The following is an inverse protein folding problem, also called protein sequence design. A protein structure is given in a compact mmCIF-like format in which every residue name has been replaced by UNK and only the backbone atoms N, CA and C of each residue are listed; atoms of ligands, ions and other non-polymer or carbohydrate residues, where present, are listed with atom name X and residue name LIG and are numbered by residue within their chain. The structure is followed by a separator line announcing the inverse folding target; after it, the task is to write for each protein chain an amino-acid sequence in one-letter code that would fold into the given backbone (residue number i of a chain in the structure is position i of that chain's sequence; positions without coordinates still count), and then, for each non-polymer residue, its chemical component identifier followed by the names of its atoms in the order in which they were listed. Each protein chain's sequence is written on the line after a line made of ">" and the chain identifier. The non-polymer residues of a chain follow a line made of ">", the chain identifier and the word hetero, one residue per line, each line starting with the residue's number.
data_IF_651660490147
#
_entry.id   IF_651660490147
#
_cell.length_a   1.000
_cell.length_b   1.000
_cell.length_c   1.000
_cell.angle_alpha   90.00
_cell.angle_beta   90.00
_cell.angle_gamma   90.00
#
_symmetry.space_group_name_H-M   'P 1'
#
loop_
_entity.id
_entity.type
_entity.pdbx_description
1 polymer ?
#
# COMPACT_ATOMS: atom_id res chain seq x y z
N UNK A 1 -10.05 7.39 13.25
CA UNK A 1 -9.28 6.91 12.01
C UNK A 1 -8.88 5.45 12.81
N UNK A 2 -8.81 4.71 12.02
CA UNK A 2 -8.45 2.90 12.37
C UNK A 2 -6.74 3.13 12.33
N UNK A 3 -6.13 2.38 12.87
CA UNK A 3 -4.43 2.47 12.56
C UNK A 3 -4.50 0.70 12.58
N UNK A 4 -3.18 0.06 11.99
CA UNK A 4 -3.37 -0.92 11.87
C UNK A 4 -1.62 -1.37 11.54
N UNK A 5 -0.90 -2.13 12.13
CA UNK A 5 0.18 -2.51 11.15
C UNK A 5 0.19 -2.73 10.30
N UNK A 6 1.34 -3.14 9.04
CA UNK A 6 1.19 -3.69 8.05
C UNK A 6 2.84 -3.70 7.39
N UNK A 7 2.99 -4.94 6.77
CA UNK A 7 4.56 -5.32 6.62
C UNK A 7 4.63 -5.33 4.98
N UNK A 8 5.54 -4.59 4.55
CA UNK A 8 5.69 -3.93 3.16
C UNK A 8 7.17 -4.93 2.63
N UNK A 9 7.05 -5.86 1.49
CA UNK A 9 8.31 -6.57 0.93
C UNK A 9 8.32 -5.24 -0.17
N UNK A 10 10.14 -4.72 -0.01
CA UNK A 10 10.55 -3.77 -0.39
C UNK A 10 11.48 -4.67 -1.18
N UNK A 11 12.13 -3.69 -2.35
CA UNK A 11 12.91 -4.10 -2.96
C UNK A 11 13.81 -2.44 -3.38
N UNK A 12 15.36 -2.67 -2.99
CA UNK A 12 16.16 -1.42 -2.82
C UNK A 12 16.94 -1.39 -3.92
N UNK A 13 17.28 -0.48 -4.79
CA UNK A 13 18.64 -0.61 -5.57
C UNK A 13 19.47 1.06 -4.84
N UNK A 14 20.94 1.12 -4.78
CA UNK A 14 21.66 1.76 -4.28
C UNK A 14 22.11 2.57 -5.60
N UNK A 15 21.98 3.96 -5.30
CA UNK A 15 21.87 4.64 -6.35
C UNK A 15 23.80 5.68 -6.49
N UNK A 16 23.75 5.83 -5.12
CA UNK A 16 25.24 6.25 -4.91
C UNK A 16 25.43 6.23 -3.44
N UNK A 17 26.59 6.35 -2.86
CA UNK A 17 27.24 5.92 -1.12
C UNK A 17 26.27 7.53 -0.32
N UNK A 18 25.18 8.22 -1.03
CA UNK A 18 24.11 9.16 -0.06
C UNK A 18 22.69 9.51 -1.04
N UNK A 19 22.54 8.05 -1.90
CA UNK A 19 20.87 7.61 -2.31
C UNK A 19 20.71 6.35 -2.52
N UNK A 20 19.27 6.24 -2.65
CA UNK A 20 18.73 5.25 -2.58
C UNK A 20 17.54 4.70 -3.30
N UNK A 21 16.80 4.46 -4.46
CA UNK A 21 15.71 4.17 -4.46
C UNK A 21 14.91 2.98 -4.52
N UNK A 22 13.48 2.43 -4.10
CA UNK A 22 13.14 1.51 -3.58
C UNK A 22 11.61 1.53 -4.24
N UNK A 23 11.03 0.38 -4.24
CA UNK A 23 9.67 0.00 -4.13
C UNK A 23 9.06 -0.72 -3.10
N UNK A 24 8.05 -0.93 -2.37
CA UNK A 24 7.41 -1.44 -1.44
C UNK A 24 5.66 -2.17 -1.76
N UNK A 25 5.81 -2.67 -1.50
CA UNK A 25 4.18 -3.40 -1.84
C UNK A 25 3.65 -4.48 -0.53
N UNK A 26 2.21 -4.30 -0.11
CA UNK A 26 1.56 -5.14 0.95
C UNK A 26 0.09 -5.07 0.39
N UNK A 27 -0.08 -6.34 0.98
CA UNK A 27 -1.98 -6.63 0.74
C UNK A 27 -2.69 -5.82 1.77
N UNK A 28 -3.36 -5.66 1.97
CA UNK A 28 -4.78 -5.17 3.32
C UNK A 28 -5.97 -5.30 3.13
N UNK A 29 -6.54 -5.22 4.09
CA UNK A 29 -8.07 -5.87 3.86
C UNK A 29 -8.79 -4.11 4.38
N UNK A 30 -9.56 -3.87 3.31
CA UNK A 30 -9.91 -2.49 3.30
C UNK A 30 -11.41 -3.05 4.85
N UNK A 31 -11.74 -3.43 5.31
CA UNK A 31 -12.24 -4.34 6.20
C UNK A 31 -11.85 -3.57 7.38
N UNK A 32 -10.85 -3.91 7.22
CA UNK A 32 -10.03 -4.04 8.73
C UNK A 32 -9.60 -2.27 9.66
N UNK A 33 -10.16 -1.46 8.51
CA UNK A 33 -10.10 0.02 8.64
C UNK A 33 -11.47 0.76 8.66
N UNK A 34 -12.72 0.00 8.75
CA UNK A 34 -13.83 0.08 8.88
C UNK A 34 -14.35 0.50 7.20
N UNK A 35 -13.47 0.34 6.29
CA UNK A 35 -13.96 1.11 4.94
C UNK A 35 -14.96 0.06 4.07
N UNK A 36 -16.19 0.84 4.52
CA UNK A 36 -17.58 0.06 3.57
C UNK A 36 -17.77 0.77 2.19
N UNK A 37 -17.98 -0.47 0.97
CA UNK A 37 -18.37 0.41 -0.53
C UNK A 37 -20.23 0.52 0.02
N UNK A 38 -20.12 1.79 -0.58
CA UNK A 38 -21.54 2.41 -1.00
C UNK A 38 -22.19 1.11 -1.64
N UNK A 39 -23.43 1.01 -1.46
CA UNK A 39 -24.53 0.06 -2.39
C UNK A 39 -24.52 1.12 -3.38
N UNK A 40 -24.43 1.24 -4.65
CA UNK A 40 -24.92 1.71 -5.66
C UNK A 40 -25.05 0.61 -6.82
N UNK A 41 -26.30 0.68 -7.92
CA UNK A 41 -26.59 -0.17 -9.00
C UNK A 41 -25.61 -0.76 -9.92
N UNK A 42 -24.52 0.91 -9.67
CA UNK A 42 -23.59 0.35 -10.96
C UNK A 42 -22.01 -0.19 -10.40
N UNK A 43 -22.03 -0.69 -8.97
CA UNK A 43 -21.14 -0.67 -8.29
C UNK A 43 -21.21 -2.28 -7.95
N UNK A 44 -21.16 -3.27 -8.69
CA UNK A 44 -20.64 -4.36 -7.86
C UNK A 44 -19.42 -5.06 -7.78
N UNK A 45 -19.37 -5.83 -7.57
CA UNK A 45 -18.16 -7.04 -7.04
C UNK A 45 -16.76 -6.21 -6.87
N UNK A 46 -16.95 -5.47 -5.53
CA UNK A 46 -15.47 -4.96 -5.29
C UNK A 46 -14.52 -5.78 -4.08
N UNK A 47 -13.27 -6.32 -4.23
CA UNK A 47 -13.00 -6.94 -3.05
C UNK A 47 -12.53 -6.20 -2.19
N UNK A 48 -12.10 -7.06 -0.98
CA UNK A 48 -12.22 -6.91 0.16
C UNK A 48 -10.21 -6.48 0.44
N UNK A 49 -9.50 -7.32 -0.66
CA UNK A 49 -8.24 -7.16 -0.55
C UNK A 49 -8.33 -6.15 -1.11
N UNK A 50 -7.30 -4.89 -1.07
CA UNK A 50 -6.35 -3.86 -1.08
C UNK A 50 -4.42 -3.87 -1.36
N UNK A 51 -4.23 -3.92 -2.79
CA UNK A 51 -3.03 -3.44 -2.36
C UNK A 51 -2.41 -2.18 -2.31
N UNK A 52 -1.36 -2.27 -1.66
CA UNK A 52 -0.81 -0.89 -1.29
C UNK A 52 0.35 -0.85 -1.96
N UNK A 53 0.96 0.11 -3.14
CA UNK A 53 2.34 -0.06 -3.86
C UNK A 53 2.48 1.13 -3.64
N UNK A 54 3.96 1.58 -3.69
CA UNK A 54 4.57 2.72 -3.77
C UNK A 54 6.22 3.06 -4.01
N UNK A 55 6.78 3.93 -4.56
CA UNK A 55 8.16 4.11 -5.07
C UNK A 55 8.53 5.05 -4.48
N UNK A 56 10.34 5.05 -3.89
CA UNK A 56 10.40 5.90 -3.38
C UNK A 56 11.82 6.64 -3.69
N UNK A 57 12.14 7.71 -3.46
CA UNK A 57 14.04 7.83 -3.32
C UNK A 57 14.35 8.20 -2.26
N UNK A 58 15.34 8.10 -1.41
CA UNK A 58 15.52 8.79 -0.01
C UNK A 58 17.47 9.36 0.08
N UNK A 59 17.48 10.13 0.77
CA UNK A 59 19.16 10.44 0.63
C UNK A 59 19.42 10.95 2.10
N UNK A 60 20.40 11.25 2.15
CA UNK A 60 21.12 11.45 3.78
C UNK A 60 21.50 12.93 3.73
#
# INVERSE_FOLDING_TARGET
>A
GVTKPATFVTEISVLSDNEISGSATTQILRSDYDLSIPSVPSVANVTDEVQLAFTFVAGS
#
